data_IF_209504693664
#
_entry.id   IF_209504693664
#
_cell.length_a   1.000
_cell.length_b   1.000
_cell.length_c   1.000
_cell.angle_alpha   90.00
_cell.angle_beta   90.00
_cell.angle_gamma   90.00
#
_symmetry.space_group_name_H-M   'P 1'
#
loop_
_entity.id
_entity.type
_entity.pdbx_description
1 polymer ?
#
# COMPACT_ATOMS: atom_id res chain seq x y z
N UNK A 1 22.96 -61.38 -2.79
CA UNK A 1 21.05 -61.28 -3.10
C UNK A 1 21.32 -59.55 -2.79
N UNK A 2 20.69 -59.16 -3.66
CA UNK A 2 19.63 -57.76 -3.02
C UNK A 2 20.88 -56.10 -3.30
N UNK A 3 20.81 -55.90 -4.01
CA UNK A 3 21.12 -54.34 -4.68
C UNK A 3 20.08 -52.98 -4.41
N UNK A 4 20.08 -52.57 -3.89
CA UNK A 4 19.51 -50.98 -4.49
C UNK A 4 20.30 -49.58 -3.81
N UNK A 5 21.08 -49.63 -4.90
CA UNK A 5 21.52 -47.94 -5.04
C UNK A 5 20.72 -47.45 -5.85
N UNK A 6 19.80 -46.14 -5.30
CA UNK A 6 18.75 -45.17 -5.56
C UNK A 6 19.12 -44.35 -4.81
N UNK A 7 19.85 -42.95 -5.20
CA UNK A 7 19.38 -41.75 -5.55
C UNK A 7 18.85 -40.92 -4.34
N UNK A 8 18.96 -40.33 -3.68
CA UNK A 8 18.41 -38.89 -3.38
C UNK A 8 19.73 -37.62 -2.94
N UNK A 9 19.88 -37.23 -4.12
CA UNK A 9 20.58 -36.08 -4.42
C UNK A 9 19.73 -35.13 -5.17
N UNK A 10 19.75 -34.07 -4.68
CA UNK A 10 18.76 -32.81 -5.23
C UNK A 10 17.63 -32.36 -5.17
N UNK A 11 17.17 -31.84 -3.65
CA UNK A 11 15.68 -31.68 -3.51
C UNK A 11 15.83 -30.57 -2.13
N UNK A 12 16.31 -30.25 -1.42
CA UNK A 12 16.35 -29.40 -0.26
C UNK A 12 16.81 -27.42 -0.43
N UNK A 13 17.52 -27.61 -1.66
CA UNK A 13 18.32 -26.26 -2.24
C UNK A 13 17.32 -25.47 -2.56
N UNK A 14 15.90 -25.58 -3.19
CA UNK A 14 15.10 -24.75 -4.08
C UNK A 14 14.55 -24.15 -3.30
N UNK A 15 13.81 -25.02 -2.01
CA UNK A 15 12.79 -24.41 -0.86
C UNK A 15 13.73 -23.48 0.03
N UNK A 16 14.10 -23.28 0.33
CA UNK A 16 15.31 -22.20 1.74
C UNK A 16 15.34 -21.12 0.43
N UNK A 17 15.96 -20.83 -1.15
CA UNK A 17 15.53 -19.67 -1.63
C UNK A 17 14.37 -19.43 -1.82
N UNK A 18 13.72 -19.68 -1.93
CA UNK A 18 11.73 -19.61 -2.06
C UNK A 18 11.57 -18.81 -0.82
N UNK A 19 11.60 -19.29 0.24
CA UNK A 19 11.72 -18.37 1.52
C UNK A 19 12.34 -17.35 1.78
N UNK A 20 13.71 -17.28 1.28
CA UNK A 20 14.27 -15.93 1.45
C UNK A 20 13.71 -14.62 0.43
N UNK A 21 13.65 -15.48 -0.34
CA UNK A 21 13.40 -14.05 -1.63
C UNK A 21 11.82 -13.58 -0.71
N UNK A 22 10.57 -14.59 -0.18
CA UNK A 22 9.56 -14.13 0.17
C UNK A 22 9.80 -13.07 1.24
N UNK A 23 10.78 -13.51 2.18
CA UNK A 23 10.75 -12.35 3.35
C UNK A 23 11.53 -11.13 3.10
N UNK A 24 12.58 -11.62 1.99
CA UNK A 24 13.25 -10.12 1.88
C UNK A 24 12.08 -8.96 1.26
N UNK A 25 11.36 -9.63 0.22
CA UNK A 25 10.36 -8.84 -0.24
C UNK A 25 9.46 -7.58 0.71
N UNK A 26 8.57 -8.73 1.40
CA UNK A 26 8.48 -7.97 3.11
C UNK A 26 8.84 -7.09 3.53
N UNK A 27 10.09 -6.95 3.67
CA UNK A 27 10.54 -5.57 4.38
C UNK A 27 11.62 -4.71 3.92
N UNK A 28 11.47 -4.24 2.41
CA UNK A 28 11.37 -3.74 1.74
C UNK A 28 10.34 -2.76 1.62
N UNK A 29 9.84 -2.84 1.89
CA UNK A 29 7.98 -1.79 2.42
C UNK A 29 7.93 -1.81 3.63
N UNK A 30 8.67 -2.18 4.36
CA UNK A 30 8.63 -1.93 5.84
C UNK A 30 9.33 -0.46 6.17
N UNK A 31 10.79 -1.04 6.10
CA UNK A 31 11.55 0.12 6.43
C UNK A 31 11.09 1.62 5.97
N UNK A 32 10.58 2.09 5.16
CA UNK A 32 10.13 3.65 4.42
C UNK A 32 8.59 4.06 5.49
N UNK A 33 8.12 2.72 5.45
CA UNK A 33 6.52 2.97 6.54
C UNK A 33 7.01 3.45 8.13
N UNK A 34 8.27 2.44 8.49
CA UNK A 34 8.42 2.50 9.93
C UNK A 34 9.46 3.95 9.83
N UNK A 35 10.25 4.47 9.07
CA UNK A 35 10.83 5.63 9.33
C UNK A 35 10.24 7.21 9.26
N UNK A 36 8.83 7.04 8.10
CA UNK A 36 7.64 7.95 8.28
C UNK A 36 7.06 7.67 9.63
N UNK A 37 6.95 6.65 10.56
CA UNK A 37 6.17 6.65 11.65
C UNK A 37 6.91 7.60 12.80
N UNK A 38 8.43 7.46 12.76
CA UNK A 38 9.06 7.51 13.77
C UNK A 38 9.13 9.33 13.43
N UNK A 39 9.52 9.80 12.15
CA UNK A 39 8.90 11.10 11.85
C UNK A 39 7.80 11.86 12.54
N UNK A 40 6.95 11.52 12.09
CA UNK A 40 5.46 11.42 12.68
C UNK A 40 5.32 11.71 14.47
N UNK A 41 5.78 10.85 14.84
CA UNK A 41 5.41 10.71 16.12
C UNK A 41 6.53 11.92 16.99
N UNK A 42 7.84 12.63 16.38
CA UNK A 42 8.48 13.95 17.03
C UNK A 42 7.58 14.89 16.38
N UNK A 43 6.57 14.95 15.81
CA UNK A 43 5.82 16.22 15.62
C UNK A 43 5.04 16.87 16.69
N UNK A 44 4.58 18.24 16.92
CA UNK A 44 4.24 18.93 17.21
C UNK A 44 2.55 18.92 16.94
N UNK A 45 1.55 18.67 18.10
CA UNK A 45 0.20 18.74 17.86
C UNK A 45 -0.40 19.30 16.15
N UNK A 46 0.21 20.70 16.01
CA UNK A 46 -0.15 21.50 15.33
C UNK A 46 0.31 21.21 13.63
N UNK A 47 1.47 20.86 13.77
CA UNK A 47 2.38 20.06 12.36
C UNK A 47 1.74 19.19 12.18
N UNK A 48 1.26 17.93 13.05
CA UNK A 48 0.64 16.75 12.78
C UNK A 48 -0.66 17.14 12.27
N UNK A 49 -1.45 18.09 12.59
CA UNK A 49 -2.76 18.44 12.17
C UNK A 49 -2.70 19.63 10.72
N UNK A 50 -1.55 19.98 10.27
CA UNK A 50 -1.16 20.20 8.90
C UNK A 50 -1.30 19.01 8.01
N UNK A 51 0.16 17.94 8.06
CA UNK A 51 0.14 16.83 7.82
C UNK A 51 -1.25 16.40 7.55
N UNK A 52 -1.79 15.97 8.40
CA UNK A 52 -3.29 15.65 8.12
C UNK A 52 -3.89 16.51 6.96
N UNK A 53 -3.73 17.47 6.85
CA UNK A 53 -4.98 18.03 6.07
C UNK A 53 -4.35 17.69 4.82
N UNK A 54 -2.87 17.63 4.38
CA UNK A 54 -2.36 17.85 3.20
C UNK A 54 -2.77 16.02 2.75
N UNK A 55 -2.43 15.19 3.47
CA UNK A 55 -2.63 13.97 2.92
C UNK A 55 -4.34 13.69 2.96
N UNK A 56 -5.11 14.28 3.77
CA UNK A 56 -6.65 13.99 3.32
C UNK A 56 -6.95 14.88 1.78
N UNK A 57 -6.06 16.26 1.83
CA UNK A 57 -6.48 16.47 0.15
C UNK A 57 -6.04 15.63 -0.86
N UNK A 58 -4.94 14.69 -0.99
CA UNK A 58 -4.28 14.19 -1.66
C UNK A 58 -5.10 13.02 -2.06
N UNK A 59 -5.56 12.05 -0.59
CA UNK A 59 -6.50 11.25 -0.56
C UNK A 59 -8.03 12.03 -1.70
N UNK A 60 -8.30 13.06 -1.16
CA UNK A 60 -9.78 13.21 -1.89
C UNK A 60 -9.53 13.77 -3.53
N UNK A 61 -8.39 13.90 -3.93
CA UNK A 61 -7.82 14.27 -5.62
C UNK A 61 -7.71 12.92 -6.11
N UNK A 62 -7.00 11.95 -5.29
CA UNK A 62 -6.90 10.49 -5.78
C UNK A 62 -8.13 9.87 -5.97
N UNK A 63 -9.39 9.84 -5.20
CA UNK A 63 -10.77 9.52 -5.67
C UNK A 63 -11.62 10.52 -6.41
N UNK A 64 -11.33 11.15 -6.47
CA UNK A 64 -11.87 12.34 -8.05
C UNK A 64 -11.52 11.24 -9.16
N UNK A 65 -9.76 10.73 -9.22
CA UNK A 65 -8.90 10.60 -10.25
C UNK A 65 -9.62 8.76 -10.28
N UNK A 66 -10.12 8.37 -9.89
CA UNK A 66 -10.84 6.72 -9.30
C UNK A 66 -12.01 6.79 -10.10
N UNK A 67 -12.70 7.50 -9.50
CA UNK A 67 -14.05 8.08 -10.05
C UNK A 67 -14.38 8.46 -11.70
N UNK A 68 -13.12 9.45 -12.07
CA UNK A 68 -12.97 9.87 -13.59
C UNK A 68 -12.84 8.65 -14.06
N UNK A 69 -11.70 7.80 -13.97
CA UNK A 69 -11.13 6.39 -14.53
C UNK A 69 -12.43 5.54 -14.88
N UNK A 70 -12.94 5.28 -13.89
CA UNK A 70 -14.18 4.55 -13.66
C UNK A 70 -15.36 5.09 -14.70
N UNK A 71 -15.53 6.49 -14.42
CA UNK A 71 -16.40 6.70 -15.50
C UNK A 71 -16.06 6.49 -17.12
N UNK A 72 -14.75 6.80 -17.20
CA UNK A 72 -14.27 6.71 -18.49
C UNK A 72 -13.57 5.10 -18.84
N UNK A 73 -14.18 4.11 -18.05
CA UNK A 73 -14.33 2.97 -18.18
C UNK A 73 -15.52 2.47 -18.51
N UNK A 74 -16.63 2.66 -17.67
CA UNK A 74 -18.03 2.61 -18.32
C UNK A 74 -18.61 2.96 -19.67
N UNK A 75 -18.21 4.47 -19.96
CA UNK A 75 -18.42 5.18 -21.03
C UNK A 75 -17.74 4.16 -21.95
N UNK A 76 -16.25 3.79 -21.92
CA UNK A 76 -15.95 2.91 -22.89
C UNK A 76 -16.34 2.01 -23.33
N UNK A 77 -16.85 1.07 -21.94
CA UNK A 77 -17.52 -0.08 -21.88
C UNK A 77 -19.26 -0.38 -22.81
N UNK A 78 -19.98 1.20 -22.66
CA UNK A 78 -21.06 1.12 -22.93
C UNK A 78 -20.86 1.37 -25.38
N UNK A 79 -19.59 2.06 -25.49
CA UNK A 79 -19.20 2.40 -26.72
C UNK A 79 -18.68 1.03 -27.61
N UNK A 80 -18.75 0.05 -26.98
CA UNK A 80 -18.27 -1.44 -27.25
C UNK A 80 -16.59 -1.17 -27.31
N UNK A 81 -15.84 -0.85 -26.79
CA UNK A 81 -14.23 -0.83 -27.21
C UNK A 81 -13.64 -2.18 -26.84
N UNK A 82 -12.89 -2.46 -27.21
CA UNK A 82 -12.12 -3.62 -26.97
C UNK A 82 -11.72 -4.22 -25.62
N UNK A 83 -11.78 -5.37 -25.16
CA UNK A 83 -11.50 -6.14 -23.30
C UNK A 83 -10.28 -5.87 -23.62
N UNK A 84 -9.67 -5.60 -24.25
CA UNK A 84 -8.02 -5.05 -24.19
C UNK A 84 -7.97 -3.83 -23.80
N UNK A 85 -8.20 -2.63 -23.94
CA UNK A 85 -8.78 -1.37 -23.54
C UNK A 85 -9.43 -1.14 -22.49
N UNK A 86 -10.23 -1.93 -22.13
CA UNK A 86 -10.88 -2.06 -20.82
C UNK A 86 -9.93 -2.54 -19.97
N UNK A 87 -9.15 -3.30 -19.72
CA UNK A 87 -8.24 -3.71 -19.24
C UNK A 87 -7.30 -2.61 -18.58
N UNK A 88 -6.61 -2.16 -19.64
CA UNK A 88 -5.54 -1.05 -19.39
C UNK A 88 -6.32 0.04 -18.60
N UNK A 89 -7.72 0.30 -18.26
CA UNK A 89 -8.49 0.88 -17.90
C UNK A 89 -8.38 0.86 -16.50
N UNK A 90 -9.03 -0.97 -15.97
CA UNK A 90 -9.13 -1.53 -15.25
C UNK A 90 -7.29 -1.09 -14.31
N UNK A 91 -6.42 -1.31 -15.07
CA UNK A 91 -5.64 -1.87 -13.94
C UNK A 91 -5.06 -0.05 -13.89
N UNK A 92 -5.53 0.61 -14.48
CA UNK A 92 -5.52 2.12 -13.90
C UNK A 92 -5.98 2.54 -12.94
N UNK A 93 -7.48 2.24 -12.48
CA UNK A 93 -8.51 2.19 -11.40
C UNK A 93 -7.81 1.90 -10.24
N UNK A 94 -7.42 -0.08 -10.66
CA UNK A 94 -6.67 -0.48 -9.12
C UNK A 94 -5.69 0.01 -8.91
N UNK A 95 -4.12 0.78 -9.27
CA UNK A 95 -3.65 1.61 -9.09
C UNK A 95 -3.96 2.63 -8.53
N UNK A 96 -4.65 3.60 -8.61
CA UNK A 96 -5.31 4.71 -8.13
C UNK A 96 -5.92 4.54 -6.83
N UNK A 97 -6.89 3.35 -6.75
CA UNK A 97 -7.68 2.44 -5.54
C UNK A 97 -6.27 2.13 -4.48
N UNK A 98 -5.05 1.19 -4.93
CA UNK A 98 -4.32 0.90 -4.11
C UNK A 98 -3.55 2.39 -3.32
N UNK A 99 -3.39 3.60 -4.42
CA UNK A 99 -2.93 4.65 -3.78
C UNK A 99 -4.19 5.38 -2.90
N UNK A 100 -5.18 5.52 -2.92
CA UNK A 100 -6.20 5.59 -2.02
C UNK A 100 -6.29 4.93 -0.74
N UNK A 101 -5.91 4.11 -0.52
CA UNK A 101 -5.80 3.03 0.56
C UNK A 101 -4.85 3.22 1.36
N UNK A 102 -3.09 3.86 0.81
CA UNK A 102 -2.03 3.89 1.34
C UNK A 102 -2.33 5.09 2.34
N UNK A 103 -3.25 6.02 1.68
CA UNK A 103 -3.13 7.88 2.10
C UNK A 103 -4.24 7.97 2.69
N UNK A 104 -5.66 6.92 3.21
CA UNK A 104 -6.79 6.46 4.16
C UNK A 104 -5.72 6.38 5.45
N UNK A 105 -4.66 5.23 5.33
CA UNK A 105 -4.09 4.38 6.50
C UNK A 105 -3.70 5.92 7.41
N UNK A 106 -2.05 6.35 6.16
CA UNK A 106 -1.72 7.10 6.77
C UNK A 106 -2.37 8.34 7.37
N UNK A 107 -3.26 8.63 6.70
CA UNK A 107 -4.47 9.96 7.33
C UNK A 107 -5.05 9.26 9.16
N UNK A 108 -5.58 7.93 8.86
CA UNK A 108 -6.13 7.60 10.34
C UNK A 108 -4.75 7.72 11.36
N UNK A 109 -3.59 6.99 10.73
CA UNK A 109 -2.43 7.21 11.74
C UNK A 109 -2.16 8.92 12.33
N UNK A 110 -2.16 9.59 11.26
CA UNK A 110 -1.65 11.15 12.01
C UNK A 110 -2.88 11.51 12.22
N UNK A 111 -4.59 11.60 12.65
CA UNK A 111 -5.25 11.64 12.98
C UNK A 111 -5.12 10.82 14.62
N UNK A 112 -4.99 9.64 14.80
CA UNK A 112 -4.64 9.14 16.06
C UNK A 112 -3.54 9.61 16.77
N UNK A 113 -2.11 10.22 16.32
CA UNK A 113 -1.16 10.13 16.77
C UNK A 113 -1.60 11.72 17.31
N UNK A 114 -2.37 12.86 16.19
CA UNK A 114 -3.05 14.29 16.82
C UNK A 114 -3.57 13.80 17.90
N UNK A 115 -4.70 12.92 18.16
CA UNK A 115 -5.66 12.93 19.22
C UNK A 115 -4.64 12.65 20.36
N UNK A 116 -4.10 11.85 20.06
CA UNK A 116 -2.74 11.32 21.73
C UNK A 116 -2.31 12.45 21.93
N UNK A 117 -1.55 13.40 20.98
CA UNK A 117 -0.80 14.36 21.87
C UNK A 117 -1.39 15.32 22.10
N UNK A 118 -2.68 15.40 21.80
CA UNK A 118 -3.72 16.76 21.87
C UNK A 118 -4.03 16.54 23.29
N UNK A 119 -4.49 15.04 24.03
CA UNK A 119 -4.29 14.81 24.96
C UNK A 119 -3.77 14.79 26.34
N UNK A 120 -2.29 14.46 25.85
CA UNK A 120 -1.45 14.86 26.56
C UNK A 120 -0.50 16.46 26.72
N UNK A 121 -1.06 16.79 25.68
CA UNK A 121 -0.85 18.85 26.43
C UNK A 121 -1.64 19.42 26.55
N UNK A 122 -3.02 18.78 26.87
CA UNK A 122 -3.66 18.86 27.81
C UNK A 122 -4.35 18.60 29.47
N UNK A 123 -3.53 17.67 29.32
CA UNK A 123 -3.44 16.78 30.49
C UNK A 123 -2.30 17.55 31.52
N UNK A 124 -1.46 18.00 30.99
CA UNK A 124 -0.01 18.77 31.65
C UNK A 124 -0.70 20.38 32.01
#
# INVERSE_FOLDING_TARGET
>A
MGSFLLSTGRGIGVACVLSGLLFSGALVGLQPAVAMAQEYEAMMPNALQHELRKVESEYREVIQAVNAAETERLARQAAGAAEADLRALDDKVGQLVTKAEKLKIQADYLKELYEAKKREYKAQ
#
